data_IF_482972988303
#
_entry.id   IF_482972988303
#
_cell.length_a   1.000
_cell.length_b   1.000
_cell.length_c   1.000
_cell.angle_alpha   90.00
_cell.angle_beta   90.00
_cell.angle_gamma   90.00
#
_symmetry.space_group_name_H-M   'P 1'
#
loop_
_entity.id
_entity.type
_entity.pdbx_description
1 polymer ?
#
# COMPACT_ATOMS: atom_id res chain seq x y z
N UNK A 1 -22.15 16.80 3.94
CA UNK A 1 -22.52 15.47 3.32
C UNK A 1 -21.22 15.76 2.49
N UNK A 2 -19.92 16.10 2.17
CA UNK A 2 -18.84 15.84 1.18
C UNK A 2 -17.68 15.80 2.11
N UNK A 3 -17.21 16.30 3.00
CA UNK A 3 -16.14 16.25 3.69
C UNK A 3 -15.25 14.73 3.96
N UNK A 4 -16.14 13.55 4.16
CA UNK A 4 -15.40 12.38 4.54
C UNK A 4 -14.74 11.96 3.72
N UNK A 5 -15.32 11.98 1.93
CA UNK A 5 -14.65 11.14 0.89
C UNK A 5 -13.51 11.57 0.48
N UNK A 6 -12.76 12.89 0.55
CA UNK A 6 -11.81 13.86 0.18
C UNK A 6 -10.63 12.87 1.19
N UNK A 7 -11.10 13.00 2.50
CA UNK A 7 -9.97 12.75 3.48
C UNK A 7 -9.63 11.22 3.71
N UNK A 8 -10.21 10.34 3.09
CA UNK A 8 -10.00 8.68 2.72
C UNK A 8 -8.91 8.64 1.49
N UNK A 9 -9.41 9.69 0.37
CA UNK A 9 -8.72 9.55 -0.65
C UNK A 9 -7.16 10.04 -0.19
N UNK A 10 -7.01 11.02 0.49
CA UNK A 10 -5.48 11.32 0.39
C UNK A 10 -4.80 10.49 1.44
N UNK A 11 -5.31 9.98 2.56
CA UNK A 11 -4.56 8.82 3.12
C UNK A 11 -4.07 7.55 2.38
N UNK A 12 -5.11 7.04 1.44
CA UNK A 12 -4.55 6.08 0.04
C UNK A 12 -3.36 6.73 -0.20
N UNK A 13 -3.21 8.11 -0.75
CA UNK A 13 -2.23 8.67 -1.54
C UNK A 13 -0.91 8.66 -0.72
N UNK A 14 -0.85 9.15 0.83
CA UNK A 14 0.13 9.40 1.70
C UNK A 14 0.68 7.73 1.73
N UNK A 15 -0.49 6.62 1.69
CA UNK A 15 0.31 5.48 1.96
C UNK A 15 0.74 4.75 0.60
N UNK A 16 0.72 5.19 -0.35
CA UNK A 16 0.73 5.10 -1.79
C UNK A 16 2.80 5.78 -1.90
N UNK A 17 2.78 7.03 -1.53
CA UNK A 17 3.87 7.62 -1.55
C UNK A 17 5.02 6.73 -0.77
N UNK A 18 4.31 6.90 0.22
CA UNK A 18 5.51 5.80 1.41
C UNK A 18 5.83 4.65 0.94
N UNK A 19 4.86 4.26 -0.03
CA UNK A 19 5.81 2.60 -0.64
C UNK A 19 6.60 3.15 -1.83
N UNK A 20 6.38 4.48 -2.34
CA UNK A 20 6.58 4.42 -3.61
C UNK A 20 8.62 4.74 -3.66
N UNK A 21 9.13 4.46 -2.73
CA UNK A 21 10.33 4.22 -3.01
C UNK A 21 11.11 2.66 -2.79
N UNK A 22 10.05 1.61 -2.19
CA UNK A 22 10.15 0.69 -2.09
C UNK A 22 9.60 -0.36 -3.59
N UNK A 23 8.22 0.31 -4.15
CA UNK A 23 8.39 -0.01 -5.54
C UNK A 23 9.18 0.43 -6.55
N UNK A 24 9.55 1.36 -6.30
CA UNK A 24 10.54 1.71 -7.58
C UNK A 24 12.30 0.69 -7.63
N UNK A 25 12.19 0.78 -6.47
CA UNK A 25 13.60 -0.44 -5.68
C UNK A 25 13.03 -1.90 -6.11
N UNK A 26 12.05 -2.11 -6.10
CA UNK A 26 11.75 -3.36 -6.65
C UNK A 26 11.64 -3.61 -8.46
N UNK A 27 11.09 -2.53 -9.22
CA UNK A 27 11.05 -2.97 -10.93
C UNK A 27 12.16 -2.24 -11.01
N UNK A 28 13.69 -1.80 -9.86
CA UNK A 28 14.98 -1.84 -10.55
C UNK A 28 15.51 -3.04 -11.33
N UNK A 29 15.04 -4.28 -11.16
CA UNK A 29 15.21 -5.71 -11.51
C UNK A 29 14.76 -6.20 -12.97
N UNK A 30 13.96 -5.09 -13.58
CA UNK A 30 12.75 -5.50 -14.76
C UNK A 30 12.83 -4.64 -15.40
N UNK A 31 12.50 -5.27 -17.11
CA UNK A 31 12.57 -4.40 -18.11
C UNK A 31 12.22 -3.10 -18.15
N UNK A 32 13.45 -2.12 -18.80
CA UNK A 32 12.34 -0.75 -18.88
C UNK A 32 10.82 -0.49 -19.41
N UNK A 33 10.60 -1.32 -20.41
CA UNK A 33 9.62 -1.15 -20.90
C UNK A 33 8.01 -1.68 -19.83
N UNK A 34 8.39 -2.60 -19.27
CA UNK A 34 7.95 -3.19 -17.94
C UNK A 34 7.38 -2.29 -17.46
N UNK A 35 8.28 -1.35 -16.40
CA UNK A 35 8.16 -0.97 -14.83
C UNK A 35 7.19 0.05 -15.38
N UNK A 36 6.62 0.65 -15.55
CA UNK A 36 5.33 2.03 -15.31
C UNK A 36 4.11 1.02 -15.71
N UNK A 37 4.24 0.03 -16.32
CA UNK A 37 2.97 -0.74 -16.46
C UNK A 37 2.92 -1.64 -14.55
N UNK A 38 3.94 -2.12 -14.76
CA UNK A 38 4.09 -2.64 -12.81
C UNK A 38 4.01 -2.01 -12.03
N UNK A 39 4.58 -0.50 -11.85
CA UNK A 39 4.44 0.13 -11.01
C UNK A 39 2.75 0.50 -10.46
N UNK A 40 1.62 0.86 -11.73
CA UNK A 40 0.64 1.00 -12.21
C UNK A 40 -0.34 -0.10 -11.50
N UNK A 41 0.37 -1.66 -11.65
CA UNK A 41 -0.22 -2.25 -11.10
C UNK A 41 -0.53 -3.13 -9.46
N UNK A 42 0.94 -2.29 -8.91
CA UNK A 42 1.37 -2.67 -7.62
C UNK A 42 0.45 -1.71 -6.53
N UNK A 43 0.31 -0.55 -7.66
CA UNK A 43 -0.42 0.66 -6.91
C UNK A 43 -1.85 0.36 -6.55
N UNK A 44 -2.44 -0.13 -7.90
CA UNK A 44 -3.94 -0.68 -7.59
C UNK A 44 -4.16 -1.81 -6.66
N UNK A 45 -3.04 -2.49 -6.49
CA UNK A 45 -2.61 -3.51 -5.78
C UNK A 45 -3.03 -3.15 -4.01
N UNK A 46 -2.20 -2.03 -4.00
CA UNK A 46 -1.86 -1.49 -2.91
C UNK A 46 -3.52 -0.99 -2.42
N UNK A 47 -4.20 -0.18 -3.52
CA UNK A 47 -5.58 0.38 -2.93
C UNK A 47 -6.46 -0.81 -2.60
N UNK A 48 -6.62 -1.79 -3.57
CA UNK A 48 -7.46 -3.13 -3.15
C UNK A 48 -7.41 -3.68 -2.20
N UNK A 49 -6.56 -3.94 -1.67
CA UNK A 49 -5.89 -4.45 -0.59
C UNK A 49 -6.25 -3.35 1.11
N UNK A 50 -6.19 -2.02 0.83
CA UNK A 50 -6.57 -1.27 1.72
C UNK A 50 -7.73 -1.47 1.85
N UNK A 51 -8.98 -1.53 1.02
CA UNK A 51 -10.29 -1.23 1.33
C UNK A 51 -10.76 -2.64 0.98
N UNK A 52 -9.94 -3.98 1.06
CA UNK A 52 -10.75 -5.26 1.27
C UNK A 52 -9.78 -5.79 2.83
N UNK A 53 -8.46 -5.13 3.35
CA UNK A 53 -8.31 -5.56 4.74
C UNK A 53 -9.27 -5.46 5.74
N UNK A 54 -10.06 -5.72 6.68
CA UNK A 54 -10.23 -5.96 8.16
C UNK A 54 -9.20 -5.75 8.79
N UNK A 55 -8.25 -4.86 9.12
CA UNK A 55 -7.12 -4.39 9.93
C UNK A 55 -7.67 -5.11 11.17
N UNK A 56 -7.04 -6.20 11.54
CA UNK A 56 -7.21 -6.68 12.89
C UNK A 56 -6.05 -5.93 13.53
N UNK A 57 -6.33 -5.94 14.79
CA UNK A 57 -4.72 -4.87 15.37
C UNK A 57 -4.12 -5.97 15.62
N UNK A 58 -2.81 -5.05 15.36
CA UNK A 58 -0.91 -5.75 15.09
C UNK A 58 -1.41 -7.08 15.99
N UNK A 59 -0.95 -8.20 16.45
CA UNK A 59 -1.06 -8.91 17.16
C UNK A 59 0.34 -7.88 18.14
N UNK A 60 -0.33 -7.84 19.52
CA UNK A 60 0.72 -7.38 20.36
C UNK A 60 1.90 -7.98 20.61
N UNK A 61 3.10 -7.41 21.06
CA UNK A 61 4.03 -7.71 20.96
C UNK A 61 4.01 -8.88 22.28
N UNK A 62 3.54 -8.97 22.91
CA UNK A 62 3.30 -10.01 23.90
C UNK A 62 2.60 -11.20 23.43
N UNK A 63 1.80 -11.17 22.23
CA UNK A 63 1.36 -12.46 21.47
C UNK A 63 2.26 -13.26 20.94
N UNK A 64 3.58 -11.90 20.07
CA UNK A 64 4.62 -13.07 19.45
C UNK A 64 5.56 -13.89 20.55
N UNK A 65 5.31 -13.47 22.20
CA UNK A 65 6.38 -13.62 22.45
C UNK A 65 5.80 -14.79 23.71
N UNK A 66 4.30 -15.32 23.56
CA UNK A 66 3.75 -16.52 24.18
C UNK A 66 5.36 -18.13 24.48
N UNK A 67 6.25 -17.73 24.97
CA UNK A 67 6.57 -18.52 25.92
C UNK A 67 5.79 -19.10 26.85
#
# INVERSE_FOLDING_TARGET
MFHKKDESTKEIIEIIDDFNSKIKKSLSNTTYQDRDDLEQEIKLKIIEKLYTVEFNDPPSFWKLTNL
#
